data_IF_868550502749
#
_entry.id   IF_868550502749
#
_cell.length_a   1.000
_cell.length_b   1.000
_cell.length_c   1.000
_cell.angle_alpha   90.00
_cell.angle_beta   90.00
_cell.angle_gamma   90.00
#
_symmetry.space_group_name_H-M   'P 1'
#
loop_
_entity.id
_entity.type
_entity.pdbx_description
1 polymer ?
#
# COMPACT_ATOMS: atom_id res chain seq x y z
N UNK A 1 19.06 -2.66 -0.22
CA UNK A 1 18.27 -2.83 1.38
C UNK A 1 18.10 -3.91 1.20
N UNK A 2 18.22 -4.66 2.73
CA UNK A 2 18.01 -6.09 3.18
C UNK A 2 16.26 -6.30 2.96
N UNK A 3 16.19 -7.40 2.28
CA UNK A 3 14.70 -7.69 2.47
C UNK A 3 14.37 -8.35 3.63
N UNK A 4 12.99 -7.96 4.04
CA UNK A 4 12.77 -8.54 4.98
C UNK A 4 11.43 -9.81 5.02
N UNK A 5 11.86 -10.76 5.55
CA UNK A 5 11.20 -11.79 5.17
C UNK A 5 9.79 -11.98 6.20
N UNK A 6 9.39 -10.66 7.14
CA UNK A 6 7.85 -10.36 7.66
C UNK A 6 7.63 -9.18 7.41
N UNK A 7 6.63 -8.57 7.64
CA UNK A 7 6.36 -6.92 7.66
C UNK A 7 6.85 -6.39 9.43
N UNK A 8 7.22 -5.31 9.35
CA UNK A 8 7.74 -4.71 10.36
C UNK A 8 6.57 -4.95 11.34
N UNK A 9 7.35 -4.86 12.84
CA UNK A 9 6.24 -5.04 13.83
C UNK A 9 6.64 -3.80 14.58
N UNK A 10 5.69 -3.28 15.63
CA UNK A 10 5.96 -2.33 16.68
C UNK A 10 7.28 -2.72 17.29
N UNK A 11 7.94 -1.75 17.65
CA UNK A 11 9.29 -1.78 18.05
C UNK A 11 10.12 -1.59 17.14
N UNK A 12 9.78 -2.43 15.68
CA UNK A 12 11.45 -2.48 14.86
C UNK A 12 11.85 -1.18 14.36
N UNK A 13 13.23 -0.80 14.45
CA UNK A 13 13.56 0.13 13.65
C UNK A 13 13.07 0.02 11.79
N UNK A 14 12.85 1.54 11.69
CA UNK A 14 12.81 1.61 10.07
C UNK A 14 13.69 1.60 9.07
N UNK A 15 13.84 0.92 8.16
CA UNK A 15 15.28 1.13 7.05
C UNK A 15 15.06 2.08 6.50
N UNK A 16 16.23 2.95 6.20
CA UNK A 16 16.41 3.89 5.55
C UNK A 16 16.01 3.96 4.23
N UNK A 17 15.29 5.06 3.61
CA UNK A 17 14.85 4.91 2.09
C UNK A 17 15.48 6.49 1.77
N UNK A 18 15.12 6.58 0.60
CA UNK A 18 15.32 8.16 -0.42
C UNK A 18 14.67 7.35 -1.75
N UNK A 19 13.09 7.98 -1.95
CA UNK A 19 12.50 8.33 -2.79
C UNK A 19 11.96 9.28 -3.65
N UNK A 20 12.11 9.20 -5.02
CA UNK A 20 11.63 10.45 -5.56
C UNK A 20 10.05 10.80 -5.38
N UNK A 21 9.72 12.04 -5.15
CA UNK A 21 8.29 12.42 -5.15
C UNK A 21 7.62 12.77 -6.60
N UNK A 22 6.00 12.29 -6.28
CA UNK A 22 5.66 12.66 -7.96
C UNK A 22 4.82 14.29 -7.62
N UNK A 23 4.47 14.73 -6.36
CA UNK A 23 3.70 15.47 -6.14
C UNK A 23 4.30 17.04 -5.73
N UNK A 24 5.63 16.65 -5.83
CA UNK A 24 6.79 17.88 -5.40
C UNK A 24 8.24 17.60 -5.66
N UNK A 25 8.87 18.36 -6.37
CA UNK A 25 10.07 18.48 -6.25
C UNK A 25 10.99 17.76 -5.28
N UNK A 26 11.91 17.02 -6.25
CA UNK A 26 13.00 16.20 -5.42
C UNK A 26 12.68 14.85 -4.93
N UNK A 27 13.73 14.39 -3.41
CA UNK A 27 12.89 12.59 -2.96
C UNK A 27 12.58 13.34 -1.79
N UNK A 28 12.13 12.52 -1.46
CA UNK A 28 12.21 12.51 -0.12
C UNK A 28 12.83 10.60 0.77
N UNK A 29 13.68 11.35 1.64
CA UNK A 29 14.44 10.27 2.49
C UNK A 29 13.83 9.92 4.24
N UNK A 30 13.93 9.02 4.54
CA UNK A 30 13.91 8.92 6.27
C UNK A 30 14.68 10.05 6.76
N UNK A 31 15.85 10.74 6.53
CA UNK A 31 16.23 11.73 7.20
C UNK A 31 15.30 12.88 7.57
N UNK A 32 14.64 13.03 6.23
CA UNK A 32 14.07 14.11 6.43
C UNK A 32 12.66 14.01 6.86
N UNK A 33 12.54 12.73 8.17
CA UNK A 33 11.13 12.58 8.47
C UNK A 33 11.92 12.86 9.76
N UNK A 34 13.32 12.52 10.19
CA UNK A 34 13.64 12.27 11.80
C UNK A 34 13.04 12.93 12.53
N UNK A 35 12.75 12.73 13.98
CA UNK A 35 12.37 13.79 15.15
C UNK A 35 10.70 13.90 14.73
N UNK A 36 10.04 13.37 13.72
CA UNK A 36 8.34 13.41 13.36
C UNK A 36 8.34 12.07 13.02
N UNK A 37 6.50 12.13 13.89
CA UNK A 37 5.69 11.01 13.58
C UNK A 37 5.21 11.01 12.40
N UNK A 38 5.33 10.07 11.37
CA UNK A 38 4.52 9.41 10.20
C UNK A 38 4.13 8.60 9.95
N UNK A 39 3.05 8.43 9.30
CA UNK A 39 2.43 7.30 8.62
C UNK A 39 2.52 6.91 7.08
N UNK A 40 3.04 5.74 6.74
CA UNK A 40 3.28 5.92 5.71
C UNK A 40 2.58 4.61 4.76
N UNK A 41 1.42 4.42 3.93
CA UNK A 41 1.07 3.21 3.24
C UNK A 41 1.73 3.17 2.09
N UNK A 42 2.17 1.89 1.77
CA UNK A 42 2.81 1.26 0.57
C UNK A 42 1.88 0.42 -0.22
N UNK A 43 1.40 1.35 -1.25
CA UNK A 43 0.42 0.85 -2.39
C UNK A 43 0.88 0.06 -3.63
N UNK A 44 -0.04 -1.08 -4.03
CA UNK A 44 0.08 -1.31 -5.49
C UNK A 44 0.08 -0.14 -6.11
N UNK A 45 0.54 0.01 -7.59
CA UNK A 45 0.35 0.65 -8.87
C UNK A 45 -1.20 1.44 -8.89
N UNK A 46 -1.05 2.71 -9.51
CA UNK A 46 -2.00 3.25 -9.60
C UNK A 46 -3.21 3.05 -10.51
N UNK A 47 -2.69 1.89 -11.90
CA UNK A 47 -4.16 0.69 -11.88
C UNK A 47 -4.98 0.07 -10.70
N UNK A 48 -4.62 0.24 -9.46
CA UNK A 48 -5.40 -0.43 -8.62
C UNK A 48 -6.58 0.18 -7.97
N UNK A 49 -7.85 0.35 -8.32
CA UNK A 49 -8.74 1.32 -8.15
C UNK A 49 -8.64 1.21 -6.18
N UNK A 50 -8.45 0.32 -5.53
CA UNK A 50 -8.86 0.08 -3.99
C UNK A 50 -7.57 1.32 -3.93
N UNK A 51 -5.97 1.08 -4.30
CA UNK A 51 -4.98 1.56 -4.06
C UNK A 51 -5.26 3.58 -4.10
N UNK A 52 -5.65 3.69 -5.45
CA UNK A 52 -6.52 4.91 -5.70
C UNK A 52 -7.41 5.68 -4.55
N UNK A 53 -8.15 5.05 -4.01
CA UNK A 53 -9.24 5.24 -3.24
C UNK A 53 -8.45 5.61 -1.87
N UNK A 54 -7.92 4.72 -1.31
CA UNK A 54 -7.43 4.61 0.12
C UNK A 54 -6.09 5.85 0.14
N UNK A 55 -5.45 6.61 -1.31
CA UNK A 55 -4.69 7.57 -0.96
C UNK A 55 -5.66 8.81 -1.39
N UNK A 56 -6.80 8.64 -1.45
CA UNK A 56 -7.87 9.80 -0.95
C UNK A 56 -8.02 10.07 0.07
N UNK A 57 -8.47 8.95 0.78
CA UNK A 57 -8.95 8.96 2.14
C UNK A 57 -7.74 9.20 3.05
N UNK A 58 -6.76 8.70 2.82
CA UNK A 58 -5.42 9.00 3.60
C UNK A 58 -5.53 11.20 3.33
N UNK A 59 -6.07 11.43 2.56
CA UNK A 59 -5.56 13.18 2.31
C UNK A 59 -6.89 13.28 2.92
N UNK A 60 -8.23 12.56 2.94
CA UNK A 60 -9.03 12.96 3.47
C UNK A 60 -8.83 13.18 5.38
N UNK A 61 -8.49 12.40 6.06
CA UNK A 61 -7.70 12.09 7.35
C UNK A 61 -6.71 12.76 7.65
N UNK A 62 -5.51 13.48 6.91
CA UNK A 62 -4.49 14.03 6.99
C UNK A 62 -4.37 15.53 7.74
N UNK A 63 -5.86 15.74 7.67
CA UNK A 63 -5.76 17.22 8.77
C UNK A 63 -5.73 17.15 10.40
N UNK A 64 -6.77 15.75 10.61
CA UNK A 64 -6.58 14.97 11.59
C UNK A 64 -5.31 14.51 12.52
N UNK A 65 -4.86 13.83 11.49
CA UNK A 65 -3.70 13.07 11.84
C UNK A 65 -2.18 14.15 12.16
N UNK A 66 -2.19 15.42 11.07
CA UNK A 66 -1.55 16.63 11.43
C UNK A 66 -1.68 17.42 13.28
N UNK A 67 -2.77 17.36 13.12
CA UNK A 67 -3.04 17.73 14.64
C UNK A 67 -2.60 16.70 15.50
N UNK A 68 -2.78 15.46 15.34
CA UNK A 68 -1.82 14.16 15.75
C UNK A 68 -0.70 14.38 15.98
N UNK A 69 0.46 15.46 15.37
CA UNK A 69 1.88 15.60 14.77
C UNK A 69 2.27 14.75 13.97
N UNK A 70 1.51 13.67 13.29
CA UNK A 70 2.18 12.72 12.22
C UNK A 70 1.91 13.51 10.82
N UNK A 71 2.76 13.10 10.01
CA UNK A 71 2.82 13.46 8.80
C UNK A 71 2.45 12.34 8.56
N UNK A 72 2.29 12.60 6.75
CA UNK A 72 1.49 11.15 5.77
C UNK A 72 1.82 11.39 4.61
N UNK A 73 2.45 10.10 4.18
CA UNK A 73 3.53 9.57 3.27
C UNK A 73 2.56 8.53 2.35
N UNK A 74 2.37 8.77 1.06
CA UNK A 74 1.65 7.31 0.49
C UNK A 74 2.90 6.77 -0.98
N UNK A 75 3.74 5.39 -0.81
CA UNK A 75 4.26 5.38 -1.41
C UNK A 75 3.46 4.13 -2.71
N UNK A 76 4.09 4.44 -4.04
CA UNK A 76 3.41 3.68 -5.11
C UNK A 76 4.47 2.72 -5.88
N UNK A 77 4.19 1.78 -6.26
CA UNK A 77 5.08 0.78 -7.55
C UNK A 77 4.52 1.54 -8.49
N UNK A 78 4.62 2.67 -9.11
CA UNK A 78 4.29 3.13 -9.95
C UNK A 78 5.49 4.43 -10.71
N UNK A 79 5.93 4.32 -11.56
CA UNK A 79 7.26 5.09 -12.09
C UNK A 79 6.69 6.10 -12.25
N UNK A 80 7.87 7.26 -11.26
CA UNK A 80 7.46 8.60 -11.15
C UNK A 80 6.51 9.51 -12.10
N UNK A 81 7.01 9.23 -13.42
CA UNK A 81 6.18 9.91 -14.44
C UNK A 81 5.04 10.26 -14.86
N UNK A 82 4.65 8.51 -14.43
CA UNK A 82 3.27 8.02 -15.12
C UNK A 82 2.54 8.44 -13.61
N UNK A 83 3.23 8.80 -12.44
CA UNK A 83 2.28 9.30 -10.88
C UNK A 83 2.48 10.10 -11.04
N UNK A 84 3.77 10.98 -11.54
CA UNK A 84 3.23 12.55 -11.74
C UNK A 84 2.06 13.45 -12.43
N UNK A 85 1.90 12.27 -13.64
CA UNK A 85 1.12 12.36 -14.74
C UNK A 85 -0.65 12.20 -14.17
N UNK A 86 -0.55 11.11 -13.51
CA UNK A 86 -1.77 11.10 -12.68
C UNK A 86 -2.02 12.02 -11.28
N UNK A 87 -1.20 12.43 -11.06
CA UNK A 87 -0.98 13.81 -9.68
C UNK A 87 -2.03 15.03 -10.49
N UNK A 88 -1.24 15.51 -11.87
CA UNK A 88 -1.73 16.43 -12.27
C UNK A 88 -3.05 16.29 -12.45
N UNK A 89 -3.84 15.13 -12.90
CA UNK A 89 -5.06 15.26 -13.27
C UNK A 89 -6.09 14.98 -12.05
N UNK A 90 -5.50 13.94 -10.86
CA UNK A 90 -6.22 13.86 -9.66
C UNK A 90 -5.11 14.18 -8.40
N UNK A 91 -5.23 15.93 -8.12
CA UNK A 91 -3.95 16.11 -6.99
C UNK A 91 -4.40 15.42 -5.79
N UNK A 92 -3.47 14.99 -4.92
CA UNK A 92 -3.37 14.65 -3.45
C UNK A 92 -2.54 15.74 -2.80
N UNK A 93 -3.20 15.73 -1.54
CA UNK A 93 -2.07 16.40 -0.57
C UNK A 93 -1.37 15.34 0.10
N UNK A 94 -1.65 14.73 0.28
CA UNK A 94 -0.64 13.25 0.65
C UNK A 94 0.78 13.36 -0.46
N UNK A 95 2.10 13.75 0.79
CA UNK A 95 3.43 12.99 0.34
C UNK A 95 3.56 11.67 -0.56
N UNK A 96 3.39 11.93 -2.33
CA UNK A 96 3.38 10.59 -3.17
C UNK A 96 4.34 10.64 -3.24
N UNK A 97 5.28 9.32 -2.86
CA UNK A 97 6.26 8.81 -3.50
C UNK A 97 6.04 7.38 -4.55
N UNK A 98 7.78 7.38 -5.45
CA UNK A 98 7.52 6.35 -6.32
C UNK A 98 8.62 5.73 -5.71
N UNK A 99 8.08 4.06 -6.00
CA UNK A 99 8.97 2.59 -5.65
C UNK A 99 8.69 1.48 -6.64
N UNK A 100 8.83 1.84 -7.96
CA UNK A 100 8.68 1.50 -9.32
C UNK A 100 9.25 -0.43 -9.16
N UNK A 101 10.59 -0.22 -8.06
CA UNK A 101 11.05 -1.77 -8.12
C UNK A 101 10.24 -2.49 -6.91
N UNK A 102 9.40 -1.62 -5.71
CA UNK A 102 9.10 -1.99 -4.50
C UNK A 102 10.43 -2.60 -3.55
N UNK A 103 11.32 -1.68 -3.96
CA UNK A 103 12.57 -1.65 -2.83
C UNK A 103 12.30 -1.51 -1.52
N UNK A 104 11.74 -0.68 -1.45
CA UNK A 104 11.04 -0.28 -0.27
C UNK A 104 10.55 -1.17 0.70
N UNK A 105 8.88 -1.84 -0.38
CA UNK A 105 7.88 -2.34 0.06
C UNK A 105 8.74 -3.26 0.80
N UNK A 106 9.64 -3.80 0.04
CA UNK A 106 10.70 -5.36 0.62
C UNK A 106 11.10 -5.18 2.15
N UNK A 107 11.51 -3.57 2.32
CA UNK A 107 12.52 -3.27 3.42
C UNK A 107 11.50 -3.30 4.53
N UNK A 108 10.54 -2.86 4.34
CA UNK A 108 9.37 -2.31 5.19
C UNK A 108 8.89 -4.51 5.16
N UNK A 109 9.16 -5.14 4.74
CA UNK A 109 8.29 -6.44 4.78
C UNK A 109 6.70 -6.50 4.26
N UNK A 110 6.61 -5.87 3.48
CA UNK A 110 5.30 -5.32 3.11
C UNK A 110 4.76 -6.81 1.86
N UNK A 111 4.25 -7.72 2.24
CA UNK A 111 4.17 -9.09 1.21
C UNK A 111 4.22 -8.90 -0.26
N UNK A 112 4.63 -9.88 -1.03
CA UNK A 112 4.39 -10.38 -2.24
C UNK A 112 4.53 -11.59 -2.24
N UNK A 113 3.09 -12.04 -2.50
CA UNK A 113 2.50 -13.21 -2.55
C UNK A 113 3.55 -13.87 -3.10
N UNK A 114 3.97 -14.90 -2.69
CA UNK A 114 4.68 -16.50 -3.72
C UNK A 114 3.73 -17.67 -3.89
N UNK A 115 3.43 -17.44 -5.52
CA UNK A 115 2.73 -18.95 -5.40
C UNK A 115 3.24 -20.42 -5.23
N UNK A 116 2.44 -21.34 -4.62
CA UNK A 116 3.11 -22.49 -4.69
C UNK A 116 3.16 -23.04 -5.52
N UNK A 117 4.03 -23.45 -6.22
CA UNK A 117 4.19 -24.67 -7.59
C UNK A 117 2.91 -25.77 -7.85
N UNK A 118 2.41 -25.89 -8.91
CA UNK A 118 0.89 -26.72 -9.13
C UNK A 118 1.81 -27.99 -8.50
N UNK A 119 1.43 -28.83 -7.72
CA UNK A 119 1.16 -30.49 -6.97
C UNK A 119 1.71 -29.91 -5.56
N UNK A 120 2.45 -28.85 -5.40
CA UNK A 120 3.22 -28.81 -4.32
C UNK A 120 2.50 -29.28 -2.80
N UNK A 121 3.09 -30.08 -1.84
CA UNK A 121 3.05 -30.93 -0.57
C UNK A 121 3.31 -29.79 0.30
N UNK A 122 3.67 -28.71 0.17
CA UNK A 122 3.66 -27.59 1.11
C UNK A 122 2.16 -26.93 1.19
N UNK A 123 1.66 -26.53 2.52
CA UNK A 123 0.81 -25.81 3.19
C UNK A 123 1.07 -24.18 2.65
N UNK A 124 -0.10 -23.61 2.44
CA UNK A 124 -0.15 -22.27 2.14
C UNK A 124 0.42 -21.63 3.35
N UNK A 125 1.01 -20.75 3.16
CA UNK A 125 1.47 -19.36 4.49
C UNK A 125 0.98 -17.74 3.85
N UNK A 126 -0.36 -17.87 4.39
CA UNK A 126 -0.36 -16.47 4.13
C UNK A 126 -0.25 -15.79 4.83
N UNK A 127 0.39 -14.31 4.97
CA UNK A 127 0.41 -13.52 3.13
C UNK A 127 1.75 -13.66 2.48
N UNK A 128 2.36 -14.25 3.00
CA UNK A 128 3.81 -15.02 2.27
C UNK A 128 3.73 -15.97 1.10
N UNK A 129 3.04 -17.18 1.34
CA UNK A 129 2.64 -17.81 0.18
C UNK A 129 1.23 -18.08 0.03
N UNK A 130 0.68 -18.34 -1.09
CA UNK A 130 -0.69 -18.78 -1.43
C UNK A 130 -0.64 -20.22 -2.29
N UNK A 131 -1.62 -20.80 -2.48
CA UNK A 131 -1.95 -21.98 -3.47
C UNK A 131 -2.69 -21.20 -4.72
N UNK A 132 -2.22 -20.89 -5.72
CA UNK A 132 -2.80 -20.04 -6.88
C UNK A 132 -4.70 -20.74 -6.90
N UNK A 133 -5.11 -21.77 -6.99
CA UNK A 133 -6.39 -22.62 -6.71
C UNK A 133 -7.25 -21.47 -5.86
N UNK A 134 -6.44 -21.37 -4.24
CA UNK A 134 -7.20 -20.84 -3.07
C UNK A 134 -7.26 -18.96 -3.76
N UNK A 135 -6.04 -18.76 -4.18
CA UNK A 135 -6.05 -17.50 -4.60
C UNK A 135 -7.13 -17.22 -5.91
N UNK A 136 -7.41 -18.06 -7.09
CA UNK A 136 -8.13 -18.03 -7.62
C UNK A 136 -9.65 -17.78 -7.55
N UNK A 137 -10.25 -19.13 -6.34
CA UNK A 137 -11.37 -19.03 -5.53
C UNK A 137 -11.63 -17.53 -5.03
N UNK A 138 -11.30 -17.42 -4.38
CA UNK A 138 -11.48 -16.13 -3.65
C UNK A 138 -12.13 -14.82 -4.34
N UNK A 139 -13.37 -14.57 -3.63
CA UNK A 139 -14.30 -13.25 -4.02
C UNK A 139 -14.41 -11.77 -3.62
N UNK A 140 -13.95 -11.34 -3.53
CA UNK A 140 -13.80 -9.31 -3.05
C UNK A 140 -15.31 -8.51 -3.56
N UNK A 141 -15.35 -8.35 -2.32
CA UNK A 141 -15.99 -6.73 -2.78
C UNK A 141 -15.89 -5.45 -1.25
N UNK A 142 -14.99 -5.47 -0.86
CA UNK A 142 -14.35 -4.73 0.25
C UNK A 142 -15.17 -3.28 0.35
N UNK A 143 -15.25 -2.91 -0.42
CA UNK A 143 -16.04 -1.28 -0.63
C UNK A 143 -17.64 -1.78 -0.65
N UNK A 144 -18.43 -2.99 -1.01
CA UNK A 144 -19.61 -3.24 -1.39
C UNK A 144 -20.25 -2.49 -2.41
N UNK A 145 -19.39 -2.18 -3.41
CA UNK A 145 -19.54 -1.30 -4.73
C UNK A 145 -20.40 -2.35 -5.67
N UNK A 146 -19.37 -3.46 -5.53
CA UNK A 146 -19.80 -4.68 -6.88
C UNK A 146 -21.18 -4.97 -6.58
N UNK A 147 -22.05 -5.24 -7.56
CA UNK A 147 -23.22 -5.81 -7.48
C UNK A 147 -22.83 -7.43 -6.65
N UNK A 148 -22.31 -8.12 -7.14
CA UNK A 148 -21.75 -9.48 -6.42
C UNK A 148 -20.28 -9.29 -6.43
N UNK A 149 -19.62 -10.00 -5.21
CA UNK A 149 -18.32 -10.50 -4.98
C UNK A 149 -17.45 -10.78 -6.45
N UNK A 150 -16.36 -10.35 -6.86
CA UNK A 150 -15.51 -10.75 -7.95
C UNK A 150 -14.47 -11.34 -7.82
N UNK A 151 -13.59 -12.06 -8.86
CA UNK A 151 -11.93 -12.26 -8.19
C UNK A 151 -11.68 -10.70 -8.05
N UNK A 152 -10.52 -10.92 -7.68
CA UNK A 152 -9.55 -10.10 -7.07
C UNK A 152 -8.85 -8.98 -8.88
N UNK A 153 -8.46 -10.36 -9.49
CA UNK A 153 -8.10 -10.33 -11.18
C UNK A 153 -9.34 -9.59 -11.57
N UNK A 154 -10.53 -9.64 -11.58
CA UNK A 154 -11.42 -9.54 -12.18
C UNK A 154 -12.43 -8.02 -11.87
N UNK A 155 -11.92 -7.59 -10.50
CA UNK A 155 -12.65 -6.44 -9.86
C UNK A 155 -12.02 -5.38 -10.43
N UNK A 156 -10.74 -4.83 -10.43
CA UNK A 156 -9.56 -4.15 -10.83
C UNK A 156 -10.58 -3.74 -12.28
N UNK A 157 -10.48 -4.25 -13.89
CA UNK A 157 -10.97 -4.05 -14.82
C UNK A 157 -12.41 -3.35 -14.54
N UNK A 158 -13.28 -3.62 -13.23
CA UNK A 158 -14.52 -3.45 -13.48
C UNK A 158 -14.58 -2.13 -12.99
N UNK A 159 -13.74 -1.96 -11.75
CA UNK A 159 -13.44 -0.83 -11.43
C UNK A 159 -12.98 0.78 -11.74
N UNK A 160 -12.08 0.20 -12.70
CA UNK A 160 -11.19 1.08 -13.11
C UNK A 160 -11.98 1.67 -14.58
N UNK A 161 -12.63 0.90 -15.16
CA UNK A 161 -14.26 1.28 -16.18
C UNK A 161 -15.08 2.03 -15.40
N UNK A 162 -15.55 1.93 -14.47
CA UNK A 162 -16.10 2.71 -13.65
C UNK A 162 -15.97 4.01 -13.33
N UNK A 163 -14.76 4.32 -12.79
CA UNK A 163 -13.89 5.63 -12.49
C UNK A 163 -13.28 6.59 -13.96
N UNK A 164 -13.88 5.80 -14.91
CA UNK A 164 -13.03 5.97 -16.12
C UNK A 164 -11.53 6.43 -15.83
N UNK A 165 -11.03 5.14 -15.56
CA UNK A 165 -9.46 4.75 -15.57
C UNK A 165 -8.61 4.06 -16.50
N UNK A 166 -7.90 4.85 -17.56
CA UNK A 166 -7.31 3.91 -18.77
C UNK A 166 -6.13 3.42 -18.38
N UNK A 167 -5.83 2.13 -18.26
CA UNK A 167 -4.17 1.84 -17.99
C UNK A 167 -3.41 2.14 -19.13
N UNK A 168 -2.39 3.13 -19.15
CA UNK A 168 -1.36 3.08 -20.19
C UNK A 168 -0.31 2.25 -19.70
N UNK A 169 0.98 1.80 -20.98
CA UNK A 169 2.01 0.69 -21.21
C UNK A 169 2.81 0.61 -19.74
N UNK A 170 3.00 1.44 -18.86
CA UNK A 170 3.82 2.15 -17.33
C UNK A 170 2.30 1.22 -16.54
N UNK A 171 1.54 1.18 -16.63
CA UNK A 171 0.40 0.19 -15.58
C UNK A 171 0.66 -0.71 -15.84
N UNK A 172 0.70 -1.82 -17.11
CA UNK A 172 0.56 -2.85 -17.70
C UNK A 172 1.80 -3.39 -17.13
N UNK A 173 2.46 -3.07 -17.69
CA UNK A 173 4.28 -3.32 -17.32
C UNK A 173 4.42 -3.75 -15.22
N UNK A 174 3.77 -2.38 -14.73
CA UNK A 174 3.97 -3.00 -13.14
C UNK A 174 2.40 -4.03 -12.49
N UNK A 175 1.67 -4.05 -13.34
CA UNK A 175 0.93 -4.95 -13.34
C UNK A 175 1.02 -6.76 -12.89
N UNK A 176 1.89 -6.58 -14.71
CA UNK A 176 2.90 -7.96 -14.78
C UNK A 176 3.97 -8.24 -13.67
N UNK A 177 4.64 -7.38 -13.49
CA UNK A 177 5.74 -7.46 -12.85
C UNK A 177 5.51 -7.70 -10.82
N UNK A 178 4.36 -7.06 -10.31
CA UNK A 178 3.93 -7.06 -8.79
C UNK A 178 2.59 -7.32 -8.76
N UNK A 179 1.66 -8.33 -9.37
CA UNK A 179 0.70 -8.79 -9.78
C UNK A 179 0.15 -9.25 -8.24
N UNK A 180 1.12 -10.12 -7.23
CA UNK A 180 0.69 -10.63 -5.91
C UNK A 180 1.38 -9.55 -4.96
N UNK A 181 1.67 -8.23 -5.39
CA UNK A 181 2.06 -7.09 -4.41
C UNK A 181 0.84 -6.91 -3.19
N UNK A 182 0.84 -6.84 -1.84
CA UNK A 182 -0.07 -6.33 -0.95
C UNK A 182 0.04 -5.15 -0.61
N UNK A 183 -0.67 -4.37 0.23
CA UNK A 183 -0.60 -2.87 0.71
C UNK A 183 -0.21 -3.00 2.33
N UNK A 184 0.53 -2.17 2.61
CA UNK A 184 1.01 -2.19 4.12
C UNK A 184 0.74 -0.85 4.46
N UNK A 185 0.51 -0.50 5.77
CA UNK A 185 0.44 0.92 6.55
C UNK A 185 1.39 0.56 7.59
N UNK A 186 2.14 1.63 7.97
CA UNK A 186 3.11 2.02 9.12
C UNK A 186 2.78 3.04 9.51
N UNK A 187 2.59 3.26 10.90
CA UNK A 187 2.71 4.48 11.97
C UNK A 187 4.05 4.54 11.92
N UNK A 188 5.14 5.42 12.17
CA UNK A 188 5.97 5.28 12.73
C UNK A 188 6.84 6.53 13.73
N UNK A 189 7.25 6.35 15.08
CA UNK A 189 6.96 7.19 16.11
C UNK A 189 8.39 7.73 15.77
N UNK A 190 8.56 8.90 16.49
CA UNK A 190 9.48 10.15 16.51
C UNK A 190 10.92 9.83 16.34
N UNK A 191 11.17 8.63 17.04
CA UNK A 191 12.19 7.74 17.54
C UNK A 191 13.10 6.90 15.70
N UNK A 192 12.10 6.93 14.61
CA UNK A 192 12.15 6.26 13.73
C UNK A 192 12.03 4.53 13.75
N UNK A 193 10.77 4.07 15.01
CA UNK A 193 10.44 3.12 15.25
C UNK A 193 8.86 2.90 14.74
N UNK A 194 8.67 1.35 13.92
CA UNK A 194 7.03 1.27 14.42
C UNK A 194 6.37 1.28 15.12
N UNK A 195 5.22 2.23 15.44
CA UNK A 195 4.51 2.06 16.48
C UNK A 195 3.04 1.07 16.64
N UNK A 196 2.90 1.43 14.97
CA UNK A 196 1.28 0.54 14.44
C UNK A 196 1.87 -0.28 13.24
N UNK A 197 0.73 -1.12 12.98
CA UNK A 197 1.17 -1.94 11.23
C UNK A 197 -0.07 -2.13 11.51
N UNK A 198 -0.64 -2.35 9.51
CA UNK A 198 -1.64 -2.53 8.76
C UNK A 198 -1.00 -3.46 7.85
N UNK A 199 -1.52 -4.67 7.51
CA UNK A 199 -1.12 -5.63 6.25
C UNK A 199 -2.39 -6.19 5.40
N UNK A 200 -2.85 -5.40 4.29
CA UNK A 200 -3.54 -5.89 3.78
C UNK A 200 -3.85 -7.14 3.61
N UNK A 201 -5.32 -7.79 3.78
CA UNK A 201 -6.24 -8.84 3.78
C UNK A 201 -5.33 -10.07 5.21
N UNK A 202 -5.45 -9.59 6.46
CA UNK A 202 -5.16 -10.62 7.30
C UNK A 202 -6.01 -11.90 7.28
N UNK A 203 -6.84 -12.00 7.26
CA UNK A 203 -7.62 -12.96 7.14
C UNK A 203 -7.83 -13.78 5.97
N UNK A 204 -6.54 -13.19 4.55
CA UNK A 204 -6.41 -14.44 3.27
C UNK A 204 -7.32 -14.02 2.29
N UNK A 205 -7.02 -14.59 1.23
CA UNK A 205 -7.53 -13.77 -0.37
C UNK A 205 -8.57 -12.79 -0.02
N UNK A 206 -9.62 -13.68 0.41
CA UNK A 206 -10.89 -12.87 0.61
C UNK A 206 -11.42 -11.36 1.29
N UNK A 207 -10.10 -11.71 1.69
CA UNK A 207 -9.99 -9.60 2.40
C UNK A 207 -9.05 -8.80 1.56
N UNK A 208 -8.56 -9.14 0.48
CA UNK A 208 -8.17 -8.12 -0.40
C UNK A 208 -8.40 -7.19 -0.59
N UNK A 209 -8.04 -6.04 -0.66
CA UNK A 209 -8.30 -4.20 -1.26
C UNK A 209 -8.97 -4.29 0.90
N UNK A 210 -9.50 -4.66 1.45
CA UNK A 210 -9.41 -4.46 3.20
C UNK A 210 -8.26 -3.58 3.25
N UNK A 211 -8.19 -2.05 3.94
CA UNK A 211 -7.40 -1.30 4.43
C UNK A 211 -8.10 -0.60 5.88
N UNK A 212 -6.87 0.19 6.62
CA UNK A 212 -7.27 0.42 7.77
C UNK A 212 -8.00 1.83 7.43
N UNK A 213 -9.13 2.04 7.97
CA UNK A 213 -10.78 3.13 8.08
C UNK A 213 -10.14 4.25 8.51
N UNK A 214 -10.50 5.44 8.49
CA UNK A 214 -10.27 6.84 9.13
C UNK A 214 -10.15 6.53 10.74
N UNK A 215 -10.71 6.61 11.30
CA UNK A 215 -11.27 5.86 12.47
C UNK A 215 -9.82 4.87 13.33
N UNK A 216 -9.62 3.97 12.49
CA UNK A 216 -8.48 3.42 13.00
C UNK A 216 -6.86 4.35 12.60
N UNK A 217 -7.18 5.22 11.60
CA UNK A 217 -5.79 5.64 11.35
C UNK A 217 -5.48 7.15 12.74
N UNK A 218 -6.75 7.50 12.32
CA UNK A 218 -6.32 8.45 13.92
C UNK A 218 -6.45 8.06 15.22
N UNK A 219 -7.00 6.79 15.82
CA UNK A 219 -7.16 6.10 16.75
C UNK A 219 -5.40 5.88 17.09
N UNK A 220 -4.62 4.78 16.01
CA UNK A 220 -3.71 4.60 16.26
C UNK A 220 -2.90 5.83 16.12
N UNK A 221 -2.99 7.48 15.29
CA UNK A 221 -2.33 8.59 15.35
C UNK A 221 -1.80 9.24 17.25
N UNK A 222 -2.88 8.84 17.57
CA UNK A 222 -3.46 9.56 18.65
C UNK A 222 -2.75 8.81 19.89
N UNK A 223 -2.53 7.36 19.81
CA UNK A 223 -2.28 6.05 20.41
C UNK A 223 -0.43 6.50 20.98
N UNK A 224 0.09 7.26 20.13
CA UNK A 224 1.88 8.15 19.91
C UNK A 224 1.85 8.96 21.11
N UNK A 225 0.80 9.22 22.03
CA UNK A 225 0.98 11.14 22.62
C UNK A 225 1.13 9.99 24.14
N UNK A 226 0.99 8.91 24.37
CA UNK A 226 1.04 8.08 25.48
C UNK A 226 2.36 7.42 25.65
#
# INVERSE_FOLDING_TARGET
MTEQKRPLQPGDPVPAFTLPAANREGTVSLDDLRGRPFLIGFFRGLHCPFCRRQVVQLGSVQPALRAAGVETIAVVNTPVERARLYDRHRPTTVTLLADPDCATHRAFGVPHIEFLPEGSSEHPQWPLRASLPEFMAARINPTGELDEPLQPIETNPVLNAREGFEMEEADHAILAKHMAQLVGHFLVDAQGKVAWVQIEAPDGPNSIGTFPTPAELIAAANGLRH
#
